data_IF_046922398026
#
_entry.id   IF_046922398026
#
_cell.length_a   1.000
_cell.length_b   1.000
_cell.length_c   1.000
_cell.angle_alpha   90.00
_cell.angle_beta   90.00
_cell.angle_gamma   90.00
#
_symmetry.space_group_name_H-M   'P 1'
#
loop_
_entity.id
_entity.type
_entity.pdbx_description
1 polymer ?
#
# COMPACT_ATOMS: atom_id res chain seq x y z
N UNK A 1 -52.09 -17.83 -13.65
CA UNK A 1 -51.38 -16.54 -13.42
C UNK A 1 -49.57 -17.08 -12.70
N UNK A 2 -48.48 -17.60 -13.93
CA UNK A 2 -47.27 -17.58 -13.59
C UNK A 2 -46.82 -17.05 -12.58
N UNK A 3 -46.32 -17.04 -11.69
CA UNK A 3 -45.49 -15.86 -10.69
C UNK A 3 -43.95 -16.40 -10.90
N UNK A 4 -43.84 -15.26 -11.72
CA UNK A 4 -42.02 -15.39 -12.43
C UNK A 4 -41.42 -14.68 -11.20
N UNK A 5 -40.18 -15.99 -10.00
CA UNK A 5 -39.41 -15.31 -9.38
C UNK A 5 -38.14 -15.05 -9.88
N UNK A 6 -37.68 -14.07 -9.96
CA UNK A 6 -36.76 -13.22 -10.03
C UNK A 6 -35.48 -13.48 -9.12
N UNK A 7 -35.04 -14.29 -9.35
CA UNK A 7 -34.04 -15.08 -8.48
C UNK A 7 -32.82 -14.07 -9.21
N UNK A 8 -32.69 -12.78 -8.16
CA UNK A 8 -30.93 -12.25 -8.19
C UNK A 8 -30.48 -12.80 -7.36
N UNK A 9 -29.58 -13.73 -8.58
CA UNK A 9 -28.21 -14.20 -8.33
C UNK A 9 -27.75 -12.94 -8.54
N UNK A 10 -26.79 -12.48 -6.64
CA UNK A 10 -26.10 -11.91 -6.54
C UNK A 10 -24.35 -12.46 -6.60
N UNK A 11 -23.86 -12.04 -8.10
CA UNK A 11 -22.51 -12.67 -7.93
C UNK A 11 -21.80 -11.61 -7.02
N UNK A 12 -21.90 -12.37 -5.98
CA UNK A 12 -20.44 -11.97 -5.28
C UNK A 12 -19.11 -12.09 -5.95
N UNK A 13 -18.95 -11.58 -6.73
CA UNK A 13 -17.72 -11.38 -6.37
C UNK A 13 -16.50 -11.30 -5.63
N UNK A 14 -16.15 -12.68 -6.01
CA UNK A 14 -14.98 -12.99 -4.58
C UNK A 14 -14.07 -12.90 -5.15
N UNK A 15 -13.94 -10.70 -4.83
CA UNK A 15 -12.22 -11.20 -5.43
C UNK A 15 -11.45 -11.73 -4.33
N UNK A 16 -10.73 -12.88 -4.91
CA UNK A 16 -9.56 -13.53 -4.51
C UNK A 16 -8.32 -12.67 -4.27
N UNK A 17 -8.01 -12.56 -3.06
CA UNK A 17 -7.05 -11.91 -2.33
C UNK A 17 -6.02 -12.42 -2.26
N UNK A 18 -5.53 -12.84 -3.82
CA UNK A 18 -4.60 -13.33 -3.96
C UNK A 18 -3.68 -12.39 -4.90
N UNK A 19 -3.75 -11.12 -4.90
CA UNK A 19 -2.83 -10.27 -5.09
C UNK A 19 -1.60 -9.84 -4.49
N UNK A 20 -0.25 -9.84 -4.50
CA UNK A 20 0.19 -9.26 -3.98
C UNK A 20 0.68 -7.97 -4.28
N UNK A 21 1.70 -7.69 -3.18
CA UNK A 21 1.97 -5.70 -3.50
C UNK A 21 3.27 -5.78 -3.00
N UNK A 22 4.55 -4.66 -3.59
CA UNK A 22 5.56 -4.31 -3.09
C UNK A 22 5.27 -3.03 -2.29
N UNK A 23 5.90 -2.91 -1.36
CA UNK A 23 6.43 -0.94 -0.67
C UNK A 23 7.30 -0.89 -0.64
N UNK A 24 8.26 -0.13 -1.50
CA UNK A 24 9.49 0.25 -1.31
C UNK A 24 9.73 1.30 -0.60
N UNK A 25 10.57 1.40 0.81
CA UNK A 25 11.34 2.51 1.72
C UNK A 25 12.29 3.42 1.12
N UNK A 26 11.94 4.37 0.67
CA UNK A 26 13.42 4.93 0.39
C UNK A 26 13.88 6.23 0.92
N UNK A 27 15.25 6.05 1.52
CA UNK A 27 15.82 6.79 2.50
C UNK A 27 17.08 7.28 1.22
N UNK A 28 17.12 8.70 0.73
CA UNK A 28 17.84 9.61 0.18
C UNK A 28 19.01 10.07 0.84
N UNK A 29 19.86 10.74 -0.07
CA UNK A 29 21.18 10.75 0.02
C UNK A 29 20.49 12.59 0.36
N UNK A 30 21.45 12.96 0.91
CA UNK A 30 21.44 14.84 1.41
C UNK A 30 21.05 15.25 0.11
N UNK A 31 20.82 16.65 -0.03
CA UNK A 31 20.32 17.22 -1.00
C UNK A 31 19.83 16.43 -2.36
N UNK A 32 19.25 15.24 -2.50
CA UNK A 32 18.39 14.29 -3.43
C UNK A 32 17.27 14.61 -3.98
N UNK A 33 16.34 15.19 -2.77
CA UNK A 33 15.06 15.21 -2.66
C UNK A 33 14.36 15.64 -4.42
N UNK A 34 14.94 16.51 -4.91
CA UNK A 34 14.53 17.30 -6.37
C UNK A 34 14.90 16.77 -7.26
N UNK A 35 16.45 15.46 -7.59
CA UNK A 35 16.32 14.25 -7.99
C UNK A 35 15.47 13.44 -8.18
N UNK A 36 15.52 13.00 -6.99
CA UNK A 36 14.21 11.79 -7.07
C UNK A 36 13.02 12.07 -7.60
N UNK A 37 12.50 13.20 -7.41
CA UNK A 37 10.95 13.63 -7.29
C UNK A 37 10.66 13.97 -9.16
N UNK A 38 12.03 13.94 -9.33
CA UNK A 38 12.10 14.20 -11.01
C UNK A 38 12.12 13.05 -11.85
N UNK A 39 12.73 11.96 -11.21
CA UNK A 39 12.83 10.43 -11.39
C UNK A 39 11.51 9.85 -11.09
N UNK A 40 11.04 10.06 -10.29
CA UNK A 40 9.37 9.98 -10.06
C UNK A 40 8.44 10.17 -10.86
N UNK A 41 8.64 11.19 -10.92
CA UNK A 41 7.99 11.88 -12.29
C UNK A 41 7.98 11.10 -13.64
N UNK A 42 9.02 10.86 -14.51
CA UNK A 42 9.62 9.77 -15.12
C UNK A 42 9.01 7.92 -14.92
N UNK A 43 9.02 8.08 -14.22
CA UNK A 43 8.03 6.85 -13.31
C UNK A 43 7.20 6.51 -13.56
N UNK A 44 6.20 7.50 -13.32
CA UNK A 44 4.78 7.76 -13.26
C UNK A 44 4.59 8.07 -14.69
N UNK A 45 4.68 7.86 -15.72
CA UNK A 45 4.88 8.09 -17.11
C UNK A 45 4.70 6.73 -17.90
N UNK A 46 5.98 5.98 -17.30
CA UNK A 46 6.09 4.33 -17.55
C UNK A 46 5.38 3.53 -16.73
N UNK A 47 4.54 3.87 -15.47
CA UNK A 47 3.38 3.18 -15.18
C UNK A 47 2.36 3.63 -15.31
N UNK A 48 1.77 4.44 -15.55
CA UNK A 48 0.55 5.06 -16.41
C UNK A 48 0.76 3.89 -17.79
N UNK A 49 1.42 3.82 -18.44
CA UNK A 49 1.75 3.14 -19.88
C UNK A 49 1.65 1.91 -19.45
N UNK A 50 2.23 0.94 -18.07
CA UNK A 50 2.37 -0.15 -17.75
C UNK A 50 1.05 -0.52 -17.17
N UNK A 51 0.10 0.32 -16.59
CA UNK A 51 -1.31 -0.15 -16.00
C UNK A 51 -2.58 -0.05 -17.53
N UNK A 52 -2.38 0.75 -18.55
CA UNK A 52 -2.50 0.67 -19.31
C UNK A 52 -2.73 -0.29 -20.31
N UNK A 53 -1.58 -1.28 -19.96
CA UNK A 53 -1.41 -2.87 -20.46
C UNK A 53 -1.62 -3.98 -19.81
N UNK A 54 -1.69 -3.39 -18.81
CA UNK A 54 -2.01 -4.40 -17.86
C UNK A 54 -0.83 -5.28 -17.32
N UNK A 55 -0.22 -4.89 -17.19
CA UNK A 55 1.24 -5.12 -16.45
C UNK A 55 1.08 -5.13 -15.07
N UNK A 56 0.61 -4.16 -14.67
CA UNK A 56 0.60 -3.83 -13.11
C UNK A 56 -1.00 -3.10 -13.02
N UNK A 57 -1.52 -2.91 -11.69
CA UNK A 57 -2.55 -2.85 -11.78
C UNK A 57 -2.43 -0.96 -10.90
N UNK A 58 -1.43 -0.75 -10.20
CA UNK A 58 -1.55 0.60 -9.53
C UNK A 58 -0.34 0.66 -8.95
N UNK A 59 0.16 1.78 -9.27
CA UNK A 59 1.75 2.14 -8.57
C UNK A 59 1.16 3.61 -8.19
N UNK A 60 1.85 4.13 -6.95
CA UNK A 60 2.41 5.62 -6.28
C UNK A 60 3.27 5.75 -5.53
N UNK A 61 3.09 7.11 -5.14
CA UNK A 61 4.32 7.49 -4.27
C UNK A 61 4.01 8.54 -3.04
N UNK A 62 4.39 8.18 -1.95
CA UNK A 62 3.58 9.12 -0.73
C UNK A 62 5.15 8.92 -0.32
N UNK A 63 4.90 10.54 0.15
CA UNK A 63 5.75 11.53 0.73
C UNK A 63 5.68 11.56 2.44
N UNK A 64 6.74 10.59 3.57
CA UNK A 64 6.27 10.29 4.56
C UNK A 64 6.30 11.58 5.41
N UNK A 65 5.92 11.70 6.65
CA UNK A 65 5.50 13.19 7.93
C UNK A 65 6.73 12.57 8.40
N UNK A 66 8.24 13.59 8.48
CA UNK A 66 9.15 13.41 9.35
C UNK A 66 8.83 13.28 10.71
N UNK A 67 9.75 12.66 11.64
CA UNK A 67 9.26 12.49 13.08
C UNK A 67 11.01 12.75 13.73
N UNK A 68 10.89 13.19 15.13
CA UNK A 68 12.76 13.86 15.69
C UNK A 68 12.77 12.28 15.79
N UNK A 69 14.73 12.59 15.60
CA UNK A 69 15.29 11.20 15.50
C UNK A 69 15.27 10.26 14.26
N UNK A 70 14.68 10.72 13.33
CA UNK A 70 14.42 10.00 12.18
C UNK A 70 15.38 10.36 10.90
N UNK A 71 16.33 10.52 11.39
CA UNK A 71 17.92 10.68 10.00
C UNK A 71 18.19 9.39 9.32
N UNK A 72 17.94 8.58 9.67
CA UNK A 72 18.04 7.57 8.92
C UNK A 72 16.83 6.46 8.36
N UNK A 73 15.42 7.09 8.50
CA UNK A 73 14.76 6.74 8.06
C UNK A 73 13.77 7.20 6.75
N UNK A 74 13.02 6.23 6.11
CA UNK A 74 12.45 6.47 4.87
C UNK A 74 11.90 7.64 4.47
N UNK A 75 11.99 8.62 3.75
CA UNK A 75 11.47 9.80 3.30
C UNK A 75 10.16 9.98 2.85
N UNK A 76 10.35 8.95 1.94
CA UNK A 76 9.40 8.30 0.53
C UNK A 76 9.21 6.77 0.67
N UNK A 77 7.67 6.73 0.57
CA UNK A 77 7.03 5.15 0.37
C UNK A 77 6.88 5.16 -1.18
N UNK A 78 6.94 3.92 -2.45
CA UNK A 78 6.44 3.97 -3.53
C UNK A 78 5.50 2.49 -3.08
N UNK A 79 4.52 2.97 -3.35
CA UNK A 79 3.64 1.41 -3.41
C UNK A 79 3.17 0.77 -4.82
N UNK A 80 3.41 -0.21 -5.34
CA UNK A 80 2.86 -1.21 -6.04
C UNK A 80 1.72 -2.13 -5.96
N UNK A 81 1.21 -2.39 -6.63
CA UNK A 81 0.03 -3.58 -6.85
C UNK A 81 -0.06 -4.33 -8.25
N UNK A 82 -0.33 -5.41 -8.00
CA UNK A 82 0.01 -6.72 -9.26
C UNK A 82 -1.09 -7.73 -8.66
N UNK A 83 -1.74 -8.06 -9.70
CA UNK A 83 -1.82 -9.62 -9.22
C UNK A 83 -1.54 -10.56 -9.36
N UNK A 84 -1.54 -12.17 -9.42
CA UNK A 84 -0.85 -13.00 -8.88
C UNK A 84 -0.51 -13.63 -10.07
N UNK A 85 -1.23 -13.64 -11.49
CA UNK A 85 -1.05 -13.49 -12.88
C UNK A 85 0.13 -12.70 -13.23
N UNK A 86 0.32 -11.05 -12.73
CA UNK A 86 1.46 -10.46 -13.46
C UNK A 86 2.39 -10.67 -12.54
N UNK A 87 2.39 -10.87 -11.03
CA UNK A 87 3.63 -11.69 -10.66
C UNK A 87 4.18 -13.03 -11.28
N UNK A 88 3.46 -13.77 -11.64
CA UNK A 88 4.10 -14.65 -12.33
C UNK A 88 5.03 -14.94 -13.78
N UNK A 89 4.31 -13.34 -14.24
CA UNK A 89 5.01 -13.35 -15.39
C UNK A 89 6.41 -13.10 -15.29
N UNK A 90 6.96 -14.09 -15.81
CA UNK A 90 8.42 -13.86 -16.13
C UNK A 90 9.24 -13.11 -17.00
N UNK A 91 8.30 -12.69 -17.93
CA UNK A 91 8.53 -11.15 -18.65
C UNK A 91 8.65 -9.54 -18.21
N UNK A 92 7.91 -9.64 -16.72
CA UNK A 92 7.81 -8.20 -16.50
C UNK A 92 9.03 -7.49 -15.97
N UNK A 93 10.10 -7.79 -16.11
CA UNK A 93 11.57 -6.58 -16.20
C UNK A 93 11.87 -6.63 -18.03
N UNK A 94 11.78 -7.27 -18.63
CA UNK A 94 11.58 -7.16 -20.28
C UNK A 94 10.70 -5.84 -20.21
N UNK A 95 9.34 -6.22 -20.13
CA UNK A 95 8.23 -5.18 -20.11
C UNK A 95 8.07 -4.19 -20.08
N UNK A 96 8.99 -3.87 -18.68
CA UNK A 96 9.41 -2.34 -18.66
C UNK A 96 10.54 -1.75 -19.29
N UNK A 97 11.30 -2.43 -19.35
CA UNK A 97 11.59 -1.48 -20.50
C UNK A 97 11.11 -0.93 -22.07
N UNK A 98 10.27 -2.32 -22.24
CA UNK A 98 9.66 -1.99 -24.03
C UNK A 98 8.56 -0.80 -23.19
N UNK A 99 7.98 -0.93 -22.11
CA UNK A 99 7.32 0.23 -22.07
C UNK A 99 7.74 1.93 -21.60
N UNK A 100 9.30 1.53 -21.22
CA UNK A 100 9.69 3.06 -21.26
C UNK A 100 10.28 3.11 -22.56
N UNK A 101 10.73 2.84 -23.63
CA UNK A 101 11.79 3.07 -24.67
C UNK A 101 10.03 3.21 -25.74
N UNK A 102 9.01 3.01 -25.36
CA UNK A 102 7.84 3.50 -26.16
C UNK A 102 7.07 4.69 -25.84
N UNK A 103 7.24 4.95 -24.10
CA UNK A 103 6.88 6.05 -23.36
C UNK A 103 7.97 7.02 -24.15
N UNK A 104 8.98 7.33 -23.95
CA UNK A 104 9.96 7.96 -24.21
C UNK A 104 10.50 8.35 -25.75
N UNK A 105 9.83 8.05 -26.75
CA UNK A 105 9.88 8.07 -28.44
C UNK A 105 10.89 9.17 -28.60
N UNK A 106 11.88 8.92 -29.21
CA UNK A 106 12.85 9.61 -29.83
C UNK A 106 13.68 9.92 -28.83
N UNK A 107 14.12 9.55 -27.47
CA UNK A 107 15.21 9.30 -26.83
C UNK A 107 16.18 7.61 -27.04
N UNK A 108 17.16 7.75 -26.65
CA UNK A 108 18.09 6.95 -27.13
C UNK A 108 17.93 5.92 -25.67
N UNK A 109 17.98 4.79 -26.11
CA UNK A 109 18.15 3.92 -24.86
C UNK A 109 18.87 4.43 -23.60
N UNK A 110 20.04 4.24 -24.22
CA UNK A 110 21.22 5.02 -22.69
C UNK A 110 20.78 6.66 -21.87
N UNK A 111 19.99 7.53 -22.67
CA UNK A 111 19.66 8.58 -21.88
C UNK A 111 17.86 7.87 -21.43
N UNK A 112 17.43 6.91 -21.92
CA UNK A 112 15.71 6.44 -21.19
C UNK A 112 16.61 5.56 -19.73
N UNK A 113 17.15 4.96 -19.45
CA UNK A 113 18.11 4.43 -18.74
C UNK A 113 18.95 5.33 -17.45
N UNK A 114 19.28 6.43 -17.77
CA UNK A 114 20.01 7.54 -16.90
C UNK A 114 18.91 7.80 -16.72
N UNK A 115 17.73 8.59 -16.81
CA UNK A 115 16.65 9.05 -16.55
C UNK A 115 15.59 8.35 -15.73
N UNK A 116 15.85 6.89 -15.33
CA UNK A 116 14.80 5.94 -14.90
C UNK A 116 15.72 5.51 -13.64
N UNK A 117 17.45 5.82 -13.76
CA UNK A 117 18.42 5.36 -12.78
C UNK A 117 18.60 5.63 -11.58
N UNK A 118 18.62 4.99 -10.22
CA UNK A 118 18.80 5.12 -9.04
C UNK A 118 19.99 5.08 -8.62
N UNK A 119 21.48 5.52 -9.28
CA UNK A 119 22.05 5.95 -8.99
C UNK A 119 21.98 7.03 -8.55
N UNK A 120 23.12 7.23 -7.50
CA UNK A 120 23.29 8.46 -6.59
C UNK A 120 22.25 9.23 -5.94
N UNK A 121 20.96 8.56 -6.24
CA UNK A 121 20.15 9.07 -5.43
C UNK A 121 20.05 8.31 -3.89
N UNK A 122 19.62 7.47 -3.75
CA UNK A 122 19.61 6.56 -2.58
C UNK A 122 20.66 6.26 -1.48
N UNK A 123 20.84 6.33 -0.25
CA UNK A 123 21.43 5.98 0.50
C UNK A 123 20.82 4.59 1.06
N UNK A 124 19.66 4.50 0.93
CA UNK A 124 19.27 3.09 1.08
C UNK A 124 18.02 2.62 0.54
N UNK A 125 17.57 1.34 -0.04
CA UNK A 125 16.19 1.24 -0.43
C UNK A 125 15.66 -0.24 0.18
N UNK A 126 14.73 -0.30 0.51
CA UNK A 126 14.33 -1.22 0.90
C UNK A 126 13.00 -1.57 1.02
N UNK A 127 12.89 -3.16 0.55
CA UNK A 127 12.32 -3.67 -0.13
C UNK A 127 11.00 -4.85 0.49
N UNK A 128 9.67 -4.78 0.51
CA UNK A 128 8.77 -5.57 1.49
C UNK A 128 7.84 -5.82 0.26
N UNK A 129 7.67 -7.46 -0.20
CA UNK A 129 6.47 -8.23 -0.89
C UNK A 129 5.58 -8.28 0.38
N UNK A 130 4.11 -8.29 0.29
CA UNK A 130 3.29 -8.76 1.24
C UNK A 130 1.74 -9.48 -0.05
N UNK A 131 1.12 -10.11 0.86
CA UNK A 131 -0.01 -10.84 0.08
C UNK A 131 -0.94 -9.84 1.22
N UNK A 132 -2.50 -9.92 0.46
CA UNK A 132 -3.78 -9.35 1.47
C UNK A 132 -4.40 -10.08 1.76
N UNK A 133 -4.70 -10.21 3.35
CA UNK A 133 -4.90 -11.50 4.36
C UNK A 133 -6.17 -11.14 5.13
N UNK A 134 -6.56 -9.68 4.96
CA UNK A 134 -7.41 -8.84 4.93
C UNK A 134 -7.68 -7.45 4.79
N UNK A 135 -9.14 -7.30 3.98
CA UNK A 135 -9.11 -5.91 3.86
C UNK A 135 -11.01 -5.63 3.56
N UNK A 136 -11.57 -4.21 3.30
CA UNK A 136 -12.84 -3.62 3.19
C UNK A 136 -12.83 -3.79 1.70
N UNK A 137 -14.11 -3.61 1.51
CA UNK A 137 -14.47 -3.22 0.17
C UNK A 137 -13.95 -1.62 -0.36
N UNK A 138 -13.94 -1.58 -1.59
CA UNK A 138 -13.44 -0.45 -2.21
C UNK A 138 -14.87 0.00 -3.40
N UNK A 139 -15.15 1.37 -2.45
CA UNK A 139 -16.45 2.20 -2.99
C UNK A 139 -15.85 2.94 -4.36
N UNK A 140 -14.70 2.66 -4.59
CA UNK A 140 -14.61 3.19 -6.49
C UNK A 140 -13.75 4.95 -6.11
N UNK A 141 -13.70 5.36 -4.66
CA UNK A 141 -13.09 6.64 -4.84
C UNK A 141 -11.42 6.78 -4.97
N UNK A 142 -11.46 7.54 -6.11
CA UNK A 142 -10.09 7.80 -6.81
C UNK A 142 -9.00 8.08 -6.03
N UNK A 143 -7.82 7.83 -6.25
CA UNK A 143 -6.41 8.75 -5.37
C UNK A 143 -6.49 10.02 -5.98
N UNK A 144 -6.64 11.07 -4.75
CA UNK A 144 -6.32 12.37 -5.10
C UNK A 144 -4.62 12.61 -4.48
N UNK A 145 -4.05 13.28 -5.29
CA UNK A 145 -2.94 13.83 -4.52
C UNK A 145 -2.80 14.58 -3.41
N UNK A 146 -2.52 14.39 -2.88
CA UNK A 146 -2.23 15.47 -1.09
C UNK A 146 -3.48 14.61 -0.59
N UNK A 147 -4.22 13.37 -0.93
CA UNK A 147 -4.60 12.04 -0.09
C UNK A 147 -3.65 11.39 1.18
N UNK A 148 -4.28 11.12 2.35
CA UNK A 148 -3.29 10.82 3.48
C UNK A 148 -3.33 9.79 3.60
N UNK A 149 -2.41 8.84 4.19
CA UNK A 149 -2.59 7.43 4.13
C UNK A 149 -1.62 6.99 5.81
N UNK A 150 -2.18 6.49 6.35
CA UNK A 150 -1.00 5.78 7.37
C UNK A 150 -1.32 4.29 7.66
N UNK A 151 0.62 4.05 7.47
CA UNK A 151 1.02 2.43 7.51
C UNK A 151 1.08 1.96 8.53
N UNK A 152 1.08 0.80 9.30
CA UNK A 152 1.42 0.49 10.92
C UNK A 152 2.06 -1.03 10.48
N UNK A 153 3.63 -0.60 10.71
CA UNK A 153 4.05 -1.91 11.10
C UNK A 153 4.02 -3.07 12.21
N UNK A 154 3.96 -4.01 12.20
CA UNK A 154 3.01 -5.05 13.12
C UNK A 154 3.60 -5.67 13.15
N UNK A 155 4.11 -6.80 14.76
CA UNK A 155 4.40 -7.81 14.84
C UNK A 155 3.42 -8.67 15.53
N UNK A 156 3.31 -9.66 14.50
CA UNK A 156 2.00 -10.97 15.20
C UNK A 156 2.73 -11.45 16.47
N UNK A 157 1.96 -11.34 17.27
CA UNK A 157 2.44 -12.31 18.27
C UNK A 157 1.77 -13.52 19.01
N UNK A 158 0.70 -13.47 18.57
CA UNK A 158 -0.41 -15.03 18.37
C UNK A 158 -0.72 -15.20 17.12
N UNK A 159 -1.69 -16.23 17.11
CA UNK A 159 -2.51 -17.38 15.76
C UNK A 159 -3.68 -16.34 15.56
N UNK A 160 -4.20 -15.77 16.66
CA UNK A 160 -5.49 -14.56 16.65
C UNK A 160 -5.14 -13.46 15.98
N UNK A 161 -4.20 -13.06 15.74
CA UNK A 161 -3.99 -11.64 15.36
C UNK A 161 -4.83 -11.27 13.73
N UNK A 162 -4.76 -12.23 12.99
CA UNK A 162 -5.24 -11.37 11.62
C UNK A 162 -6.83 -11.97 11.90
N UNK A 163 -7.42 -13.14 12.96
CA UNK A 163 -9.30 -13.26 13.17
C UNK A 163 -9.68 -11.87 14.13
N UNK A 164 -8.68 -11.49 14.59
CA UNK A 164 -8.92 -10.21 15.40
C UNK A 164 -9.27 -8.91 14.52
N UNK A 165 -7.91 -8.41 13.61
CA UNK A 165 -8.41 -7.80 13.00
C UNK A 165 -9.24 -7.80 11.69
N UNK A 166 -10.03 -8.69 11.53
CA UNK A 166 -10.80 -9.13 10.40
C UNK A 166 -12.36 -9.15 11.29
N UNK A 167 -12.10 -9.24 12.25
CA UNK A 167 -13.97 -9.41 12.83
C UNK A 167 -13.98 -8.19 14.00
N UNK A 168 -12.26 -7.64 14.51
CA UNK A 168 -13.13 -6.34 15.41
C UNK A 168 -12.54 -5.03 14.33
N UNK A 169 -11.11 -4.66 13.87
CA UNK A 169 -10.86 -3.94 13.39
C UNK A 169 -11.79 -3.28 12.35
N UNK A 170 -11.71 -4.66 11.42
CA UNK A 170 -12.34 -4.10 9.98
C UNK A 170 -14.02 -3.79 10.12
N UNK A 171 -14.49 -4.29 10.52
CA UNK A 171 -16.01 -4.16 10.57
C UNK A 171 -16.29 -2.38 10.83
N UNK A 172 -15.51 -1.79 11.69
CA UNK A 172 -14.77 -0.51 12.07
C UNK A 172 -14.45 0.25 11.07
N UNK A 173 -13.31 0.01 10.55
CA UNK A 173 -12.80 0.41 8.69
C UNK A 173 -13.89 0.54 8.06
N UNK A 174 -14.64 -0.23 7.87
CA UNK A 174 -15.79 -0.26 7.18
C UNK A 174 -16.91 0.15 7.07
N UNK A 175 -17.31 0.86 8.20
CA UNK A 175 -18.34 2.02 8.64
C UNK A 175 -17.47 3.24 8.22
N UNK A 176 -16.15 3.64 8.95
CA UNK A 176 -15.22 4.68 8.35
C UNK A 176 -15.63 4.95 7.21
N UNK A 177 -15.34 4.17 6.09
CA UNK A 177 -15.42 3.78 4.63
C UNK A 177 -17.14 4.55 4.37
N UNK A 178 -17.94 3.76 4.71
CA UNK A 178 -19.33 4.41 4.52
C UNK A 178 -19.87 5.66 5.36
N UNK A 179 -19.41 6.17 6.28
CA UNK A 179 -19.19 7.49 6.79
C UNK A 179 -18.76 8.44 5.79
N UNK A 180 -17.89 8.09 5.05
CA UNK A 180 -16.57 8.65 3.97
C UNK A 180 -15.40 9.64 4.82
N UNK A 181 -14.79 8.55 5.76
CA UNK A 181 -13.78 9.40 6.23
C UNK A 181 -12.48 8.32 6.01
N UNK A 182 -12.64 7.46 5.37
CA UNK A 182 -12.00 6.17 4.81
C UNK A 182 -12.08 5.90 3.24
N UNK A 183 -11.03 5.57 2.77
CA UNK A 183 -11.18 5.37 1.30
C UNK A 183 -10.84 3.70 1.53
N UNK A 184 -9.98 3.79 2.35
CA UNK A 184 -9.69 1.88 1.79
C UNK A 184 -9.09 1.14 3.35
N UNK A 185 -9.14 0.16 4.07
CA UNK A 185 -8.18 -0.50 4.78
C UNK A 185 -8.04 -1.73 3.90
N UNK A 186 -6.64 -2.35 4.50
CA UNK A 186 -6.54 -3.54 4.11
C UNK A 186 -5.26 -4.20 5.10
N UNK A 187 -5.02 -5.16 5.54
CA UNK A 187 -3.84 -6.24 6.17
C UNK A 187 -2.75 -6.66 5.37
N UNK A 188 -1.82 -6.78 4.89
CA UNK A 188 -0.78 -7.30 3.94
C UNK A 188 -0.11 -8.30 5.18
N UNK A 189 -0.06 -9.11 5.34
CA UNK A 189 0.86 -10.14 5.57
C UNK A 189 2.44 -10.10 4.88
N UNK A 190 3.52 -9.66 5.38
CA UNK A 190 4.71 -9.88 5.06
C UNK A 190 5.54 -10.89 4.10
N UNK A 191 5.53 -11.42 3.49
CA UNK A 191 5.76 -12.56 2.36
C UNK A 191 7.51 -12.96 2.23
N UNK A 192 7.66 -11.53 1.77
CA UNK A 192 9.37 -11.33 1.75
C UNK A 192 9.83 -10.13 2.12
N UNK A 193 11.51 -9.75 2.07
CA UNK A 193 12.08 -8.73 2.43
C UNK A 193 13.68 -8.88 1.95
N UNK A 194 13.65 -7.92 1.15
CA UNK A 194 15.37 -7.83 0.54
C UNK A 194 16.17 -7.72 1.82
N UNK A 195 17.62 -7.96 1.73
CA UNK A 195 18.58 -7.59 2.31
C UNK A 195 18.71 -6.65 3.55
N UNK A 196 18.73 -5.54 2.32
CA UNK A 196 18.90 -4.15 3.66
C UNK A 196 17.56 -4.03 4.90
N UNK A 197 16.04 -4.32 4.05
CA UNK A 197 15.32 -4.78 5.04
C UNK A 197 15.39 -5.70 6.44
N UNK A 198 15.99 -6.93 5.77
CA UNK A 198 16.43 -8.15 7.22
C UNK A 198 17.48 -7.28 7.62
N UNK A 199 18.28 -5.95 7.58
CA UNK A 199 18.99 -5.82 8.17
C UNK A 199 18.53 -5.05 9.28
N UNK A 200 17.59 -4.17 9.15
CA UNK A 200 17.02 -3.80 10.43
C UNK A 200 16.38 -4.38 11.34
N UNK A 201 16.06 -6.02 11.33
CA UNK A 201 15.98 -6.97 12.42
C UNK A 201 14.29 -6.50 13.32
N UNK A 202 13.31 -5.63 12.50
CA UNK A 202 12.74 -4.87 13.35
C UNK A 202 11.39 -6.52 13.74
N UNK A 203 11.71 -7.00 12.91
CA UNK A 203 10.74 -8.53 13.34
C UNK A 203 9.40 -8.19 12.76
N UNK A 204 9.23 -7.12 12.20
CA UNK A 204 7.41 -7.03 11.26
C UNK A 204 7.18 -8.14 10.26
N UNK A 205 5.98 -8.61 11.15
CA UNK A 205 4.83 -9.71 10.31
C UNK A 205 4.31 -8.94 9.21
N UNK A 206 3.36 -8.15 9.78
CA UNK A 206 2.53 -7.23 8.69
C UNK A 206 2.62 -5.98 8.48
N UNK A 207 1.31 -5.43 7.66
CA UNK A 207 1.07 -3.95 7.36
C UNK A 207 -0.33 -3.33 7.61
N UNK A 208 -0.79 -3.03 8.38
CA UNK A 208 -2.04 -2.16 7.86
C UNK A 208 -2.14 -1.09 7.09
N UNK A 209 -2.99 -0.90 5.87
CA UNK A 209 -2.88 0.08 5.15
C UNK A 209 -4.13 0.86 5.36
N UNK A 210 -4.34 2.04 6.22
CA UNK A 210 -5.21 2.97 5.71
C UNK A 210 -5.44 4.38 5.55
N UNK A 211 -5.75 4.37 4.13
CA UNK A 211 -5.78 5.23 3.25
C UNK A 211 -7.22 6.02 3.51
N UNK A 212 -6.92 7.35 3.86
CA UNK A 212 -8.04 8.30 4.12
C UNK A 212 -8.75 9.12 3.46
N UNK A 213 -9.44 9.62 3.41
CA UNK A 213 -10.47 10.96 3.09
C UNK A 213 -9.94 11.85 2.98
N UNK A 214 -10.04 13.56 2.71
CA UNK A 214 -10.52 14.77 3.01
C UNK A 214 -10.80 15.11 4.02
N UNK A 215 -12.24 14.04 4.47
CA UNK A 215 -12.81 14.80 5.51
C UNK A 215 -12.49 14.48 7.01
N UNK A 216 -12.55 15.82 7.59
CA UNK A 216 -11.79 16.01 8.87
C UNK A 216 -13.25 15.84 9.65
N UNK A 217 -12.41 15.85 11.49
CA UNK A 217 -13.37 15.24 12.65
C UNK A 217 -14.02 14.29 12.58
N UNK A 218 -13.00 13.47 12.09
CA UNK A 218 -13.81 12.24 12.68
C UNK A 218 -14.02 11.55 13.87
N UNK A 219 -15.19 11.27 14.34
CA UNK A 219 -15.42 10.63 15.66
C UNK A 219 -14.14 10.24 17.17
N UNK A 220 -13.83 10.46 17.69
CA UNK A 220 -12.90 9.28 18.62
C UNK A 220 -13.98 8.22 19.01
N UNK A 221 -13.45 7.11 18.36
CA UNK A 221 -13.76 5.82 18.91
C UNK A 221 -13.52 5.85 20.25
N UNK A 222 -14.98 5.58 21.13
CA UNK A 222 -15.27 5.74 22.25
C UNK A 222 -14.94 4.41 22.54
N UNK A 223 -14.77 4.53 24.26
CA UNK A 223 -13.86 3.35 25.09
C UNK A 223 -15.29 2.00 24.94
N UNK A 224 -15.45 0.75 24.51
CA UNK A 224 -16.52 -0.05 25.06
C UNK A 224 -16.46 -0.66 26.21
N UNK A 225 -17.99 0.24 26.52
CA UNK A 225 -18.47 -0.14 27.67
C UNK A 225 -18.90 -1.59 28.43
N UNK A 226 -18.87 -2.43 27.48
CA UNK A 226 -19.41 -3.75 28.00
C UNK A 226 -18.26 -4.83 28.03
N UNK A 227 -18.45 -5.48 29.37
CA UNK A 227 -17.03 -6.41 29.45
C UNK A 227 -16.56 -7.69 28.37
N UNK A 228 -17.55 -8.09 27.31
CA UNK A 228 -16.73 -8.64 26.20
C UNK A 228 -16.29 -8.52 25.29
N UNK A 229 -16.82 -6.76 24.43
CA UNK A 229 -15.68 -5.85 23.74
C UNK A 229 -14.90 -5.80 24.50
N UNK A 230 -14.58 -5.09 25.97
CA UNK A 230 -13.48 -5.03 26.25
C UNK A 230 -12.28 -6.11 26.22
N UNK A 231 -12.69 -6.93 26.49
CA UNK A 231 -12.29 -8.33 26.47
C UNK A 231 -11.73 -8.61 25.03
N UNK A 232 -11.90 -8.39 23.76
CA UNK A 232 -11.98 -8.50 22.46
C UNK A 232 -11.09 -7.63 22.03
N UNK A 233 -11.07 -6.16 22.57
CA UNK A 233 -9.74 -5.26 22.68
C UNK A 233 -8.39 -5.88 23.46
N UNK A 234 -8.78 -6.25 24.59
CA UNK A 234 -7.02 -6.38 24.67
C UNK A 234 -7.02 -7.71 24.06
N UNK A 235 -7.52 -9.03 23.81
CA UNK A 235 -7.50 -9.77 22.91
C UNK A 235 -6.60 -9.30 22.05
N UNK A 236 -7.23 -8.02 21.02
CA UNK A 236 -6.89 -7.54 20.12
C UNK A 236 -5.27 -6.89 20.23
N UNK A 237 -4.99 -6.03 21.00
CA UNK A 237 -3.77 -5.72 21.66
C UNK A 237 -3.03 -6.35 22.04
N UNK A 238 -2.92 -7.62 22.62
CA UNK A 238 -2.29 -8.36 22.98
C UNK A 238 -1.73 -9.23 22.06
N UNK A 239 -2.56 -9.87 20.93
CA UNK A 239 -2.29 -10.51 19.73
C UNK A 239 -1.23 -10.04 18.81
N UNK A 240 -0.53 -8.53 18.71
CA UNK A 240 0.19 -7.87 18.43
C UNK A 240 1.10 -7.01 18.75
N UNK A 241 2.48 -6.19 18.10
CA UNK A 241 3.31 -5.13 18.81
C UNK A 241 2.57 -4.21 17.22
N UNK A 242 2.56 -3.01 17.66
CA UNK A 242 2.54 -1.92 16.63
C UNK A 242 3.27 -0.50 16.60
N UNK A 243 3.99 -0.34 15.73
CA UNK A 243 4.77 0.22 15.85
C UNK A 243 4.03 1.73 15.39
N UNK A 244 4.45 3.10 15.58
CA UNK A 244 3.92 4.55 15.59
C UNK A 244 3.89 4.08 14.23
N UNK A 245 3.00 4.83 13.59
CA UNK A 245 1.97 5.07 12.24
C UNK A 245 2.94 5.60 11.30
N UNK A 246 3.45 5.14 10.16
CA UNK A 246 3.85 6.30 9.29
C UNK A 246 2.50 7.16 8.74
N UNK A 247 3.06 8.28 8.76
CA UNK A 247 2.18 9.17 8.44
C UNK A 247 2.24 9.97 6.59
N UNK A 248 1.74 9.55 5.62
CA UNK A 248 2.10 9.64 4.67
C UNK A 248 1.08 10.63 3.71
N UNK A 249 1.49 11.31 2.96
CA UNK A 249 0.83 12.13 1.42
C UNK A 249 1.05 11.70 0.01
N UNK A 250 0.07 11.52 -0.15
CA UNK A 250 -0.04 11.15 -1.89
C UNK A 250 0.51 12.33 -2.98
N UNK A 251 1.85 11.82 -3.81
CA UNK A 251 2.33 13.32 -4.32
C UNK A 251 2.21 12.50 -6.09
N UNK A 252 2.27 11.66 -6.30
CA UNK A 252 2.44 10.97 -7.70
C UNK A 252 1.27 8.94 -7.25
N UNK A 253 0.50 9.25 -8.29
CA UNK A 253 -0.37 8.16 -8.67
C UNK A 253 -0.50 7.74 -10.33
N UNK A 254 -0.95 6.73 -10.23
CA UNK A 254 -1.53 5.84 -11.58
C UNK A 254 -2.91 5.98 -11.25
N UNK A 255 -3.65 6.14 -12.74
CA UNK A 255 -5.32 6.32 -12.52
C UNK A 255 -5.51 4.60 -12.04
#
# INVERSE_FOLDING_TARGET
>A
MKKIIFVFAFFLAFYSYSQSSVILAMVLEEDKEDSYLKMERDWQKVNEAAVAKGYIVQWSVWKRTPREGDENWAQYYVFRRTTKAQDNNPQNFDNWKKVASKTFKGKSQKAIDKMLSFDDIFKDRRERQFKWVSATGWLGLEWEIGDKAYFHFMKQKNEDFVQYEDQLWKPIAQQEILDGYRKFWGLGEIISKDEPTKALNTGHTHIAFNFMTKKQNKPTMETPEDFLTQKAWEGLSNSREMLPAEELTLIYTTP
#
